data_IF_832561762076
#
_entry.id   IF_832561762076
#
_cell.length_a   1.000
_cell.length_b   1.000
_cell.length_c   1.000
_cell.angle_alpha   90.00
_cell.angle_beta   90.00
_cell.angle_gamma   90.00
#
_symmetry.space_group_name_H-M   'P 1'
#
loop_
_entity.id
_entity.type
_entity.pdbx_description
1 polymer ?
#
# COMPACT_ATOMS: atom_id res chain seq x y z
N UNK A 1 -3.76 6.67 -41.91
CA UNK A 1 -3.86 6.00 -41.07
C UNK A 1 -4.26 6.82 -39.52
N UNK A 2 -6.08 6.56 -39.43
CA UNK A 2 -6.51 7.47 -37.93
C UNK A 2 -5.81 7.03 -36.98
N UNK A 3 -5.20 7.62 -36.14
CA UNK A 3 -5.39 7.41 -34.67
C UNK A 3 -6.39 7.28 -34.02
N UNK A 4 -5.99 5.55 -33.63
CA UNK A 4 -7.31 5.16 -32.69
C UNK A 4 -7.52 5.59 -31.51
N UNK A 5 -8.28 6.67 -31.18
CA UNK A 5 -9.39 7.16 -30.07
C UNK A 5 -8.14 6.53 -28.47
N UNK A 6 -7.74 6.86 -27.48
CA UNK A 6 -7.44 6.43 -26.80
C UNK A 6 -9.32 5.92 -26.07
N UNK A 7 -9.18 4.48 -25.18
CA UNK A 7 -10.31 4.47 -24.42
C UNK A 7 -10.96 5.89 -23.74
N UNK A 8 -9.79 6.01 -23.23
CA UNK A 8 -10.44 7.51 -22.27
C UNK A 8 -11.03 8.55 -23.21
N UNK A 9 -10.71 8.46 -24.41
CA UNK A 9 -11.97 9.39 -25.52
C UNK A 9 -12.95 8.63 -25.83
N UNK A 10 -13.27 8.02 -25.79
CA UNK A 10 -14.58 6.95 -26.42
C UNK A 10 -15.29 7.14 -24.60
N UNK A 11 -14.53 6.84 -23.76
CA UNK A 11 -15.11 6.77 -22.20
C UNK A 11 -15.52 8.61 -22.00
N UNK A 12 -15.52 9.40 -22.62
CA UNK A 12 -15.56 10.83 -21.89
C UNK A 12 -16.54 11.13 -22.60
N UNK A 13 -17.69 10.62 -23.71
CA UNK A 13 -18.79 10.27 -24.77
C UNK A 13 -19.64 9.71 -23.28
N UNK A 14 -19.92 8.54 -23.29
CA UNK A 14 -20.42 7.89 -22.49
C UNK A 14 -20.10 6.95 -21.60
N UNK A 15 -20.15 6.52 -20.53
CA UNK A 15 -20.03 5.43 -20.06
C UNK A 15 -19.88 3.94 -20.69
N UNK A 16 -19.24 3.23 -21.52
CA UNK A 16 -19.16 2.09 -22.32
C UNK A 16 -18.44 1.27 -22.22
N UNK A 17 -19.02 0.12 -21.43
CA UNK A 17 -18.48 -1.13 -21.22
C UNK A 17 -17.26 -1.45 -22.39
N UNK A 18 -16.28 -1.21 -22.60
CA UNK A 18 -15.33 -1.34 -23.62
C UNK A 18 -13.96 -2.43 -23.02
N UNK A 19 -14.31 -3.09 -21.92
CA UNK A 19 -13.19 -3.86 -21.52
C UNK A 19 -13.72 -5.44 -21.64
N UNK A 20 -12.47 -6.36 -21.70
CA UNK A 20 -12.72 -7.38 -21.63
C UNK A 20 -13.83 -8.07 -20.36
N UNK A 21 -13.78 -7.67 -19.50
CA UNK A 21 -14.13 -8.05 -18.32
C UNK A 21 -14.16 -6.42 -17.41
N UNK A 22 -15.12 -7.19 -16.02
CA UNK A 22 -14.75 -5.68 -14.84
C UNK A 22 -13.66 -5.59 -14.61
N UNK A 23 -13.25 -4.05 -14.34
CA UNK A 23 -12.02 -3.40 -13.59
C UNK A 23 -12.24 -2.26 -12.60
N UNK A 24 -11.12 -2.56 -11.49
CA UNK A 24 -11.50 -1.52 -10.60
C UNK A 24 -10.55 -1.10 -9.65
N UNK A 25 -10.84 0.27 -9.35
CA UNK A 25 -9.58 0.94 -8.64
C UNK A 25 -10.15 1.10 -7.65
N UNK A 26 -9.28 1.31 -6.08
CA UNK A 26 -8.74 1.56 -4.75
C UNK A 26 -7.66 2.23 -4.39
N UNK A 27 -8.02 2.93 -3.28
CA UNK A 27 -6.85 3.67 -3.16
C UNK A 27 -6.69 4.03 -1.56
N UNK A 28 -5.66 3.51 -1.06
CA UNK A 28 -5.27 3.88 0.45
C UNK A 28 -4.27 4.43 1.10
N UNK A 29 -4.71 5.00 1.53
CA UNK A 29 -3.02 6.21 2.13
C UNK A 29 -1.87 5.62 3.13
N UNK A 30 -2.05 3.98 2.72
CA UNK A 30 -1.11 3.80 3.61
C UNK A 30 -1.49 1.88 3.62
N UNK A 31 0.32 1.47 4.18
CA UNK A 31 0.05 -0.23 4.03
C UNK A 31 -0.99 -0.78 5.28
N UNK A 32 -1.48 -0.20 6.35
CA UNK A 32 -2.86 -0.66 6.83
C UNK A 32 -4.53 -1.16 5.99
N UNK A 33 -3.73 -0.43 4.55
CA UNK A 33 -4.97 -0.82 3.74
C UNK A 33 -6.40 -1.07 3.97
N UNK A 34 -6.92 0.22 4.73
CA UNK A 34 -8.41 0.15 5.07
C UNK A 34 -9.63 0.25 4.43
N UNK A 35 -9.20 0.54 3.04
CA UNK A 35 -10.56 0.16 2.10
C UNK A 35 -10.36 -1.09 1.47
N UNK A 36 -9.42 -2.10 1.82
CA UNK A 36 -8.49 -3.64 1.33
C UNK A 36 -8.04 -3.41 -0.20
N UNK A 37 -7.54 -2.51 -0.40
CA UNK A 37 -7.74 -2.34 -2.14
C UNK A 37 -6.63 -3.36 -3.02
N UNK A 38 -5.49 -3.93 -1.74
CA UNK A 38 -5.16 -5.24 -2.05
C UNK A 38 -5.66 -6.66 -2.76
N UNK A 39 -6.77 -6.66 -1.80
CA UNK A 39 -7.75 -7.32 -2.05
C UNK A 39 -8.70 -7.19 -2.94
N UNK A 40 -9.46 -6.20 -3.31
CA UNK A 40 -10.56 -6.05 -4.02
C UNK A 40 -10.36 -5.16 -4.95
N UNK A 41 -9.48 -4.45 -5.44
CA UNK A 41 -9.40 -4.20 -6.82
C UNK A 41 -8.43 -4.96 -7.87
N UNK A 42 -8.16 -4.36 -9.26
CA UNK A 42 -7.30 -4.87 -10.67
C UNK A 42 -6.42 -3.95 -9.96
N UNK A 43 -6.75 -2.51 -9.81
CA UNK A 43 -5.32 -1.84 -9.74
C UNK A 43 -5.43 -0.95 -7.93
N UNK A 44 -4.37 -1.90 -7.23
CA UNK A 44 -4.59 -1.01 -5.98
C UNK A 44 -3.15 -0.06 -5.72
N UNK A 45 -3.84 1.19 -5.29
CA UNK A 45 -2.82 2.31 -4.77
C UNK A 45 -2.82 2.38 -3.42
N UNK A 46 -1.61 1.73 -3.23
CA UNK A 46 -1.07 1.99 -1.43
C UNK A 46 0.09 2.77 -1.41
N UNK A 47 -0.78 4.04 -0.37
CA UNK A 47 0.27 4.93 0.34
C UNK A 47 1.78 4.50 0.67
N UNK A 48 2.76 5.03 0.49
CA UNK A 48 4.20 4.54 1.11
C UNK A 48 4.96 5.92 1.03
N UNK A 49 6.53 6.03 1.65
CA UNK A 49 7.36 7.28 1.78
C UNK A 49 9.12 6.10 1.32
N UNK A 50 9.67 6.97 1.01
CA UNK A 50 11.06 6.69 0.84
C UNK A 50 12.12 6.94 1.60
N UNK A 51 12.03 8.21 2.16
CA UNK A 51 12.94 8.64 3.46
C UNK A 51 12.29 7.99 4.88
N UNK A 52 12.86 8.82 5.72
CA UNK A 52 13.28 8.46 7.48
C UNK A 52 11.79 8.47 7.81
N UNK A 53 11.51 7.27 8.82
CA UNK A 53 10.27 7.38 9.80
C UNK A 53 11.18 8.77 10.82
N UNK A 54 10.09 9.55 10.83
CA UNK A 54 10.01 10.43 11.95
C UNK A 54 9.89 10.27 13.41
N UNK A 55 11.23 10.84 13.99
CA UNK A 55 10.96 10.23 15.53
C UNK A 55 10.98 11.37 16.68
N UNK A 56 10.03 11.51 17.77
CA UNK A 56 10.17 12.58 18.63
C UNK A 56 10.94 11.98 19.54
N UNK A 57 12.33 11.94 19.61
CA UNK A 57 13.01 11.05 21.11
C UNK A 57 12.76 11.83 22.17
N UNK A 58 12.00 13.22 22.57
CA UNK A 58 11.42 13.54 23.99
C UNK A 58 10.37 12.81 24.01
N UNK A 59 9.35 12.30 23.53
CA UNK A 59 7.76 12.12 23.83
C UNK A 59 8.34 10.56 23.62
N UNK A 60 9.06 9.64 23.36
CA UNK A 60 9.29 8.22 23.32
C UNK A 60 9.28 7.68 24.93
N UNK A 61 9.89 8.79 25.23
CA UNK A 61 10.10 8.49 27.31
C UNK A 61 8.61 8.51 27.95
N UNK A 62 7.31 9.21 27.12
CA UNK A 62 6.23 9.28 27.70
C UNK A 62 5.49 7.70 27.41
N UNK A 63 6.29 6.93 25.78
CA UNK A 63 5.67 5.80 26.10
C UNK A 63 5.64 4.74 27.28
N UNK A 64 7.42 4.75 27.46
CA UNK A 64 8.27 4.18 28.19
C UNK A 64 7.55 4.37 29.65
N UNK A 65 7.40 5.53 30.04
CA UNK A 65 6.59 6.14 31.08
C UNK A 65 5.85 5.67 31.15
N UNK A 66 4.56 5.37 30.33
CA UNK A 66 3.26 4.44 30.77
C UNK A 66 1.93 6.23 30.62
N UNK A 67 3.05 7.23 30.11
CA UNK A 67 2.34 8.98 30.02
C UNK A 67 1.19 8.59 28.69
N UNK A 68 1.20 7.61 27.70
CA UNK A 68 0.80 7.39 26.20
C UNK A 68 0.04 6.09 26.58
N UNK A 69 -1.27 5.91 26.12
CA UNK A 69 -1.01 4.33 26.03
C UNK A 69 -0.98 4.49 24.40
N UNK A 70 -0.64 2.95 24.32
CA UNK A 70 0.24 2.33 23.33
C UNK A 70 -0.60 1.61 22.34
N UNK A 71 -0.82 2.11 21.00
CA UNK A 71 -1.88 1.58 20.04
C UNK A 71 -2.91 3.03 19.91
N UNK A 72 -2.62 4.05 20.76
CA UNK A 72 -3.98 4.90 20.67
C UNK A 72 -5.18 4.16 21.61
N UNK A 73 -4.40 3.52 23.01
CA UNK A 73 -5.60 2.84 23.59
C UNK A 73 -6.81 1.88 23.24
N UNK A 74 -6.20 1.43 21.90
CA UNK A 74 -7.04 0.38 21.18
C UNK A 74 -7.15 -1.16 22.25
N UNK A 75 -6.59 -1.54 23.15
CA UNK A 75 -6.40 -2.61 24.06
C UNK A 75 -6.68 -2.20 25.42
N UNK A 76 -7.41 -1.01 25.57
CA UNK A 76 -7.35 -0.47 27.16
C UNK A 76 -8.76 -1.00 27.90
N UNK A 77 -9.61 -2.22 26.58
CA UNK A 77 -10.61 -3.32 26.99
C UNK A 77 -10.46 -4.49 28.31
N UNK A 78 -8.47 -4.37 28.21
CA UNK A 78 -7.88 -5.80 29.12
C UNK A 78 -6.95 -5.04 29.26
N UNK A 79 -6.98 -5.96 30.87
CA UNK A 79 -5.02 -5.38 31.47
C UNK A 79 -4.11 -6.16 30.56
N UNK A 80 -3.25 -5.80 29.79
CA UNK A 80 -1.87 -6.20 29.37
C UNK A 80 -0.73 -6.23 29.84
N UNK A 81 -1.12 -5.21 31.13
CA UNK A 81 0.50 -4.88 31.88
C UNK A 81 0.83 -4.20 31.29
N UNK A 82 1.98 -2.93 32.01
CA UNK A 82 2.73 -1.98 31.65
C UNK A 82 3.01 -2.25 29.83
N UNK A 83 3.01 -0.81 29.29
CA UNK A 83 3.83 -1.11 28.11
C UNK A 83 5.33 -1.83 27.99
N UNK A 84 5.93 -2.23 27.09
CA UNK A 84 7.07 -3.17 27.10
C UNK A 84 7.85 -2.58 25.53
N UNK A 85 8.05 -1.63 25.12
CA UNK A 85 8.77 -0.89 23.99
C UNK A 85 9.65 -2.41 23.52
N UNK A 86 10.25 -3.15 24.00
CA UNK A 86 10.87 -4.21 23.23
C UNK A 86 10.24 -5.33 23.16
N UNK A 87 9.27 -6.00 23.73
CA UNK A 87 8.38 -7.15 23.71
C UNK A 87 6.84 -6.64 22.63
N UNK A 88 6.44 -5.22 22.54
CA UNK A 88 5.69 -4.80 21.86
C UNK A 88 5.72 -4.22 20.19
N UNK A 89 6.99 -3.95 20.43
CA UNK A 89 7.61 -2.34 19.09
C UNK A 89 8.66 -3.19 18.43
N UNK A 90 10.05 -3.51 19.40
CA UNK A 90 11.01 -4.16 18.80
C UNK A 90 11.48 -5.26 18.25
N UNK A 91 10.67 -6.23 18.52
CA UNK A 91 10.91 -7.48 18.90
C UNK A 91 9.83 -7.96 17.77
N UNK A 92 9.00 -7.34 17.60
CA UNK A 92 7.80 -7.32 16.78
C UNK A 92 8.22 -6.80 15.60
N UNK A 93 9.56 -5.93 15.25
CA UNK A 93 9.86 -5.85 14.22
C UNK A 93 10.21 -6.66 12.81
N UNK A 94 9.62 -6.74 11.92
CA UNK A 94 9.60 -7.68 10.71
C UNK A 94 10.90 -7.63 10.47
N UNK A 95 11.78 -6.82 10.37
CA UNK A 95 13.03 -6.49 9.58
C UNK A 95 14.23 -6.82 10.85
N UNK A 96 13.68 -6.78 12.10
CA UNK A 96 14.69 -6.68 13.62
C UNK A 96 15.61 -5.02 13.19
N UNK A 97 14.90 -4.26 12.44
CA UNK A 97 15.62 -3.19 12.25
C UNK A 97 15.38 -1.88 13.03
N UNK A 98 15.13 -2.27 14.18
CA UNK A 98 14.98 -1.46 15.46
C UNK A 98 15.44 -1.82 17.23
N UNK A 99 16.01 -0.44 17.64
CA UNK A 99 16.94 -1.08 18.72
C UNK A 99 17.02 0.48 19.60
N UNK A 100 16.75 0.28 20.62
CA UNK A 100 17.53 1.05 22.11
C UNK A 100 18.98 1.47 22.00
N UNK A 101 19.35 2.29 21.95
CA UNK A 101 20.30 3.42 22.55
C UNK A 101 20.14 4.30 23.61
N UNK A 102 21.15 4.21 24.43
CA UNK A 102 21.01 4.78 25.44
C UNK A 102 19.84 5.78 25.78
N UNK A 103 18.47 5.36 25.49
CA UNK A 103 17.21 5.77 26.14
C UNK A 103 16.81 6.09 25.03
N UNK A 104 17.73 6.18 23.87
CA UNK A 104 16.73 6.32 22.38
C UNK A 104 16.59 5.36 21.80
N UNK A 105 15.42 5.69 20.99
CA UNK A 105 14.98 4.38 19.96
C UNK A 105 16.09 4.76 18.50
N UNK A 106 16.50 4.39 17.94
CA UNK A 106 16.31 4.33 16.43
C UNK A 106 16.28 3.00 15.67
N UNK A 107 16.18 3.23 14.41
CA UNK A 107 15.47 2.58 13.71
C UNK A 107 16.48 2.69 12.27
N UNK A 108 16.90 1.28 11.47
CA UNK A 108 17.53 1.70 10.64
C UNK A 108 16.64 1.90 9.22
N UNK A 109 16.16 2.94 8.84
CA UNK A 109 15.56 3.05 8.14
C UNK A 109 15.81 2.30 6.46
N UNK A 110 16.80 2.24 6.06
CA UNK A 110 17.38 1.15 4.93
C UNK A 110 16.69 -0.25 4.47
N UNK A 111 16.54 -0.79 5.81
CA UNK A 111 15.95 -2.09 6.12
C UNK A 111 14.73 -2.33 6.78
N UNK A 112 14.23 -1.03 6.78
CA UNK A 112 12.66 -1.04 6.71
C UNK A 112 11.53 -1.53 5.79
N UNK A 113 10.95 -2.01 5.92
CA UNK A 113 10.08 -2.87 4.81
C UNK A 113 8.51 -1.57 5.16
N UNK A 114 8.57 -0.68 6.35
CA UNK A 114 7.30 0.52 5.98
C UNK A 114 5.76 -0.31 6.27
N UNK A 115 6.20 -1.46 7.31
CA UNK A 115 4.91 -2.55 7.62
C UNK A 115 3.96 -1.64 8.51
N UNK A 116 4.31 -0.29 8.59
CA UNK A 116 3.12 0.31 9.75
C UNK A 116 3.35 -0.07 11.48
N UNK A 117 3.54 -1.16 11.91
CA UNK A 117 3.66 -1.46 13.26
C UNK A 117 4.04 -0.77 14.51
N UNK A 118 4.89 0.01 13.94
CA UNK A 118 5.88 1.11 15.11
C UNK A 118 4.74 1.81 15.35
N UNK A 119 4.43 2.57 13.97
CA UNK A 119 3.87 3.91 13.84
C UNK A 119 2.56 4.00 14.48
N UNK A 120 1.39 2.31 14.34
CA UNK A 120 0.16 1.85 15.27
C UNK A 120 0.66 2.34 16.12
N UNK A 121 1.14 1.61 16.82
CA UNK A 121 2.05 1.50 17.98
C UNK A 121 2.18 2.54 19.18
N UNK A 122 2.80 3.90 18.40
CA UNK A 122 3.49 4.90 18.98
C UNK A 122 3.22 5.95 18.15
N UNK A 123 1.78 6.46 17.92
CA UNK A 123 1.77 7.39 16.61
C UNK A 123 1.66 8.63 17.00
N UNK A 124 2.00 8.66 18.22
CA UNK A 124 2.74 10.13 18.74
C UNK A 124 3.74 10.79 18.33
N UNK A 125 4.78 9.52 18.29
CA UNK A 125 6.21 10.07 18.36
C UNK A 125 6.77 9.53 17.06
N UNK A 126 6.09 8.32 16.27
CA UNK A 126 6.53 7.86 14.83
C UNK A 126 5.89 8.22 14.09
N UNK A 127 6.64 8.99 13.28
CA UNK A 127 5.29 9.53 12.03
C UNK A 127 6.14 8.92 10.23
N UNK A 128 5.01 8.79 9.52
CA UNK A 128 5.53 8.66 8.23
C UNK A 128 6.87 9.74 8.15
N UNK A 129 7.71 9.40 7.01
CA UNK A 129 8.04 10.40 6.29
C UNK A 129 8.03 11.84 5.16
N UNK A 130 8.43 12.57 4.71
CA UNK A 130 8.02 13.40 3.46
C UNK A 130 8.15 13.30 2.40
N UNK A 131 8.93 12.71 2.26
CA UNK A 131 9.15 11.51 0.36
C UNK A 131 7.91 10.68 0.14
N UNK A 132 6.87 11.48 -0.03
CA UNK A 132 5.64 10.72 -0.45
C UNK A 132 5.19 10.25 -1.53
N UNK A 133 4.36 9.11 -1.70
CA UNK A 133 4.46 8.37 -3.16
C UNK A 133 3.28 7.56 -2.84
N UNK A 134 2.67 6.60 -3.58
CA UNK A 134 2.30 5.20 -3.81
C UNK A 134 2.91 3.49 -4.43
N UNK A 135 3.02 2.78 -4.02
CA UNK A 135 3.16 1.78 -4.52
C UNK A 135 1.66 1.35 -5.53
N UNK A 136 2.13 0.47 -6.49
CA UNK A 136 1.03 0.49 -7.50
C UNK A 136 0.69 -1.04 -7.16
N UNK A 137 -0.22 -2.25 -7.05
CA UNK A 137 -0.33 -3.62 -7.03
C UNK A 137 -1.42 -4.09 -8.10
N UNK A 138 -1.46 -5.21 -8.68
CA UNK A 138 -2.21 -5.21 -9.94
C UNK A 138 -2.74 -6.85 -9.40
N UNK A 139 -4.04 -7.14 -10.09
CA UNK A 139 -4.34 -8.39 -10.52
C UNK A 139 -5.36 -9.22 -9.21
N UNK A 140 -5.78 -8.70 -8.39
CA UNK A 140 -6.81 -8.55 -7.32
C UNK A 140 -8.21 -9.10 -7.86
N UNK A 141 -8.19 -10.85 -7.42
CA UNK A 141 -9.81 -10.97 -7.17
C UNK A 141 -10.17 -11.88 -6.73
N UNK A 142 -11.21 -12.45 -6.72
CA UNK A 142 -12.12 -13.48 -6.55
C UNK A 142 -11.96 -14.30 -6.92
N UNK A 143 -12.60 -15.65 -5.81
CA UNK A 143 -12.16 -17.26 -6.55
C UNK A 143 -11.76 -17.20 -8.66
N UNK A 144 -13.52 -17.23 -8.74
CA UNK A 144 -13.87 -17.33 -9.69
C UNK A 144 -12.91 -16.77 -11.27
N UNK A 145 -12.16 -17.47 -12.22
CA UNK A 145 -12.23 -18.57 -11.90
C UNK A 145 -11.09 -19.54 -11.55
N UNK A 146 -9.70 -18.69 -11.97
CA UNK A 146 -8.78 -19.70 -11.58
C UNK A 146 -8.01 -18.98 -10.65
N UNK A 147 -8.89 -19.38 -9.50
CA UNK A 147 -8.22 -18.89 -7.79
C UNK A 147 -8.62 -17.33 -7.50
N UNK A 148 -8.38 -17.19 -6.04
CA UNK A 148 -8.32 -15.85 -5.84
C UNK A 148 -6.53 -15.53 -5.46
N UNK A 149 -6.69 -13.86 -5.95
CA UNK A 149 -5.55 -13.06 -5.95
C UNK A 149 -5.70 -11.75 -5.27
N UNK A 150 -4.33 -11.83 -4.46
CA UNK A 150 -4.17 -10.47 -4.02
C UNK A 150 -3.21 -9.83 -5.21
N UNK A 151 -3.05 -8.24 -5.31
CA UNK A 151 -2.26 -7.47 -5.77
C UNK A 151 -1.00 -7.96 -5.85
N UNK A 152 -0.05 -7.67 -6.97
CA UNK A 152 0.92 -8.41 -6.99
C UNK A 152 1.78 -6.98 -7.39
N UNK A 153 2.94 -6.59 -6.61
CA UNK A 153 3.68 -5.33 -6.61
C UNK A 153 4.46 -5.00 -7.92
N UNK A 154 3.89 -4.32 -8.50
CA UNK A 154 4.06 -3.94 -9.97
C UNK A 154 4.68 -2.23 -10.02
N UNK A 155 4.45 -1.39 -9.76
CA UNK A 155 5.44 -0.18 -9.24
C UNK A 155 5.37 0.16 -7.88
N UNK A 156 6.92 -0.19 -7.61
CA UNK A 156 7.70 -0.28 -5.96
C UNK A 156 7.16 1.26 -5.64
N UNK A 157 7.71 2.22 -6.32
CA UNK A 157 7.21 3.75 -5.80
C UNK A 157 6.67 4.58 -7.31
N UNK A 158 5.59 5.23 -7.41
CA UNK A 158 5.60 6.18 -7.89
C UNK A 158 5.16 7.82 -7.62
N UNK A 159 5.06 9.06 -7.87
CA UNK A 159 5.07 10.15 -6.92
C UNK A 159 3.43 10.22 -7.45
N UNK A 160 2.83 11.15 -6.38
CA UNK A 160 1.36 11.14 -6.30
C UNK A 160 0.89 13.08 -6.63
N UNK A 161 1.53 13.30 -7.87
CA UNK A 161 1.22 14.55 -7.95
C UNK A 161 0.82 15.17 -9.30
N UNK A 162 -0.23 15.92 -8.90
CA UNK A 162 -1.35 16.38 -10.00
C UNK A 162 -0.79 17.04 -10.97
N UNK A 163 -0.69 16.79 -12.11
CA UNK A 163 -2.24 15.77 -12.96
C UNK A 163 -1.98 14.52 -12.99
N UNK A 164 -0.78 13.82 -11.85
CA UNK A 164 -0.77 12.39 -12.03
C UNK A 164 -0.41 11.55 -13.59
N UNK A 165 0.05 11.93 -14.45
CA UNK A 165 0.76 11.43 -15.42
C UNK A 165 1.32 10.25 -15.00
N UNK A 166 2.27 10.42 -14.61
CA UNK A 166 3.63 8.94 -13.67
C UNK A 166 1.83 7.38 -13.72
N UNK A 167 0.96 7.94 -12.96
CA UNK A 167 -0.12 6.42 -12.44
C UNK A 167 -0.30 6.65 -13.48
N UNK A 168 -1.15 7.51 -14.65
CA UNK A 168 -2.02 7.09 -15.68
C UNK A 168 -1.66 6.62 -17.11
N UNK A 169 -0.08 7.30 -16.92
CA UNK A 169 0.54 5.82 -18.12
C UNK A 169 0.73 4.33 -18.02
N UNK A 170 0.80 4.42 -16.38
CA UNK A 170 0.93 3.03 -16.14
C UNK A 170 -0.50 2.05 -16.26
N UNK A 171 -1.78 3.27 -15.79
CA UNK A 171 -3.17 2.21 -16.08
C UNK A 171 -3.23 2.31 -17.46
N UNK A 172 -3.14 3.46 -18.61
CA UNK A 172 -3.17 3.48 -19.96
C UNK A 172 -2.57 1.99 -20.50
N UNK A 173 -1.39 1.96 -20.52
CA UNK A 173 -0.32 0.68 -20.65
C UNK A 173 -0.89 -0.59 -20.29
N UNK A 174 -1.21 -0.56 -18.88
CA UNK A 174 -1.96 -1.92 -18.73
C UNK A 174 -3.14 -2.03 -19.06
N UNK A 175 -3.98 -0.91 -19.71
CA UNK A 175 -5.47 -1.06 -20.55
C UNK A 175 -5.22 -1.55 -21.72
N UNK A 176 -4.66 -0.86 -22.39
CA UNK A 176 -4.20 -1.16 -24.02
C UNK A 176 -3.71 -2.43 -24.06
N UNK A 177 -2.78 -3.52 -22.91
CA UNK A 177 -2.43 -4.30 -23.13
C UNK A 177 -3.83 -5.46 -22.95
N UNK A 178 -4.36 -5.48 -22.01
CA UNK A 178 -5.31 -6.14 -21.48
C UNK A 178 -6.52 -5.95 -22.21
N UNK A 179 -6.87 -5.14 -22.94
CA UNK A 179 -7.73 -5.14 -23.73
C UNK A 179 -7.76 -5.73 -25.25
N UNK A 180 -5.94 -5.97 -25.54
CA UNK A 180 -6.11 -6.72 -26.67
C UNK A 180 -5.63 -7.76 -26.14
N UNK A 181 -5.20 -8.11 -25.56
CA UNK A 181 -4.26 -9.48 -25.13
C UNK A 181 -6.03 -10.26 -24.19
N UNK A 182 -6.56 -9.75 -23.46
CA UNK A 182 -7.92 -10.31 -22.98
C UNK A 182 -8.84 -10.86 -23.19
N UNK A 183 -8.75 -12.30 -23.10
CA UNK A 183 -10.32 -13.38 -23.37
C UNK A 183 -11.32 -12.32 -22.99
N UNK A 184 -12.30 -13.50 -23.62
CA UNK A 184 -13.48 -12.50 -23.12
C UNK A 184 -14.31 -13.28 -21.66
N UNK A 185 -14.35 -12.28 -20.65
CA UNK A 185 -14.26 -12.54 -19.46
C UNK A 185 -13.09 -12.58 -18.68
N UNK A 186 -12.05 -12.15 -18.93
CA UNK A 186 -11.03 -12.75 -17.99
C UNK A 186 -10.49 -11.40 -17.13
N UNK A 187 -10.17 -11.30 -16.39
CA UNK A 187 -9.35 -10.96 -15.45
C UNK A 187 -8.12 -9.98 -15.99
N UNK A 188 -7.44 -9.21 -15.57
CA UNK A 188 -6.49 -8.67 -15.35
C UNK A 188 -5.17 -9.78 -14.67
N UNK A 189 -5.66 -9.90 -13.55
CA UNK A 189 -4.61 -10.74 -13.12
C UNK A 189 -5.01 -12.57 -13.49
N UNK A 190 -5.66 -12.57 -13.90
CA UNK A 190 -5.74 -14.01 -14.90
C UNK A 190 -5.05 -14.13 -15.81
N UNK A 191 -5.61 -12.88 -16.90
CA UNK A 191 -3.96 -12.24 -17.68
C UNK A 191 -2.66 -12.90 -17.60
N UNK A 192 -2.36 -12.22 -16.33
CA UNK A 192 -0.84 -12.01 -15.93
C UNK A 192 -0.44 -13.26 -15.58
N UNK A 193 -1.45 -14.34 -14.87
CA UNK A 193 -1.46 -15.67 -14.62
C UNK A 193 -1.22 -16.21 -16.21
N UNK A 194 -1.45 -16.04 -17.19
CA UNK A 194 -1.29 -16.70 -18.74
C UNK A 194 0.18 -16.17 -19.10
N UNK A 195 0.07 -15.21 -19.24
CA UNK A 195 1.39 -14.26 -19.96
C UNK A 195 2.50 -14.27 -19.42
N UNK A 196 2.59 -14.45 -18.54
CA UNK A 196 3.91 -13.54 -17.19
C UNK A 196 3.48 -12.32 -16.29
N UNK A 197 4.77 -12.23 -15.73
CA UNK A 197 4.74 -10.99 -15.56
C UNK A 197 5.46 -10.18 -15.91
N UNK A 198 6.55 -11.16 -16.97
CA UNK A 198 7.15 -10.15 -17.58
C UNK A 198 6.92 -8.85 -18.46
#
# INVERSE_FOLDING_TARGET
ARAAASVMDICRLRPCPAFPYKFKFKFDGCPNCCVASIARSDIAFVGNWKDDIKIDQEAVAGYVGGEFAPNGGAHSGRDWGAFDIEKEVIGLCPTECMWMDGGKLKIDNRECTRCIHCINVMPRVLHIGDDRGISMLVGAKAPILDGAQMGSLLVPFVKVEEPYDEIKEVIEGIWDWWMEEGKNRERLGELIKRQGFQ
#
